data_IF_352302291539
#
_entry.id   IF_352302291539
#
_cell.length_a   1.000
_cell.length_b   1.000
_cell.length_c   1.000
_cell.angle_alpha   90.00
_cell.angle_beta   90.00
_cell.angle_gamma   90.00
#
_symmetry.space_group_name_H-M   'P 1'
#
loop_
_entity.id
_entity.type
_entity.pdbx_description
1 polymer ?
#
# COMPACT_ATOMS: atom_id res chain seq x y z
N UNK A 1 5.56 -43.20 -27.51
CA UNK A 1 5.08 -42.24 -28.59
C UNK A 1 3.73 -41.74 -27.91
N UNK A 2 3.29 -40.42 -27.74
CA UNK A 2 2.39 -39.88 -27.69
C UNK A 2 1.25 -39.28 -28.70
N UNK A 3 0.35 -40.25 -28.71
CA UNK A 3 -0.32 -40.09 -29.95
C UNK A 3 -0.98 -38.47 -29.57
N UNK A 4 -0.64 -38.15 -31.11
CA UNK A 4 -1.24 -36.73 -31.35
C UNK A 4 -3.05 -36.40 -30.85
N UNK A 5 -3.54 -35.75 -30.52
CA UNK A 5 -5.28 -35.68 -30.38
C UNK A 5 -5.49 -35.21 -31.95
N UNK A 6 -6.24 -36.41 -32.53
CA UNK A 6 -6.63 -36.76 -33.64
C UNK A 6 -8.07 -35.66 -33.70
N UNK A 7 -7.83 -34.57 -33.52
CA UNK A 7 -9.05 -33.28 -33.54
C UNK A 7 -9.60 -33.51 -34.75
N UNK A 8 -11.02 -33.35 -35.51
CA UNK A 8 -11.30 -33.67 -36.63
C UNK A 8 -12.23 -32.64 -36.69
N UNK A 9 -12.69 -31.86 -35.65
CA UNK A 9 -13.38 -30.78 -35.68
C UNK A 9 -13.35 -29.69 -34.60
N UNK A 10 -13.00 -28.46 -34.25
CA UNK A 10 -13.10 -27.04 -34.15
C UNK A 10 -13.41 -25.88 -34.05
N UNK A 11 -14.31 -25.44 -33.51
CA UNK A 11 -15.03 -24.38 -33.66
C UNK A 11 -14.64 -23.84 -32.16
N UNK A 12 -14.19 -22.61 -32.69
CA UNK A 12 -13.45 -21.46 -31.39
C UNK A 12 -14.20 -20.41 -31.31
N UNK A 13 -15.18 -19.57 -30.51
CA UNK A 13 -15.31 -18.02 -30.57
C UNK A 13 -14.29 -17.52 -29.70
N UNK A 14 -13.80 -16.57 -29.93
CA UNK A 14 -12.78 -15.98 -28.96
C UNK A 14 -12.97 -14.56 -28.18
N UNK A 15 -12.86 -14.91 -26.99
CA UNK A 15 -13.52 -13.41 -26.44
C UNK A 15 -11.91 -12.75 -25.97
N UNK A 16 -12.61 -11.41 -25.75
CA UNK A 16 -11.54 -9.79 -25.07
C UNK A 16 -11.86 -9.53 -24.29
N UNK A 17 -11.14 -8.53 -23.63
CA UNK A 17 -12.01 -7.78 -22.68
C UNK A 17 -12.14 -6.23 -23.28
N UNK A 18 -12.58 -5.44 -22.59
CA UNK A 18 -13.37 -3.91 -23.22
C UNK A 18 -12.30 -3.49 -23.83
N UNK A 19 -10.98 -3.30 -23.71
CA UNK A 19 -9.70 -3.11 -24.15
C UNK A 19 -9.65 -3.38 -25.33
N UNK A 20 -9.68 -4.85 -25.64
CA UNK A 20 -9.36 -5.02 -27.23
C UNK A 20 -8.29 -6.27 -27.20
N UNK A 21 -7.89 -6.85 -25.71
CA UNK A 21 -7.23 -7.94 -25.67
C UNK A 21 -7.51 -9.03 -25.47
N UNK A 22 -7.34 -10.29 -26.02
CA UNK A 22 -7.68 -11.35 -26.74
C UNK A 22 -7.43 -11.98 -25.43
N UNK A 23 -8.73 -13.01 -24.33
CA UNK A 23 -8.15 -13.28 -22.82
C UNK A 23 -8.44 -14.85 -23.19
N UNK A 24 -9.23 -15.35 -24.53
CA UNK A 24 -9.37 -16.55 -24.43
C UNK A 24 -9.89 -16.78 -25.70
N UNK A 25 -10.05 -17.99 -25.81
CA UNK A 25 -11.15 -18.69 -26.68
C UNK A 25 -11.92 -20.17 -25.74
N UNK A 26 -13.40 -19.60 -26.12
CA UNK A 26 -14.40 -20.65 -25.76
C UNK A 26 -14.26 -21.95 -27.16
N UNK A 27 -13.90 -23.11 -26.93
CA UNK A 27 -14.20 -23.91 -28.08
C UNK A 27 -14.32 -25.30 -27.70
N UNK A 28 -15.42 -25.89 -28.81
CA UNK A 28 -16.29 -26.96 -29.09
C UNK A 28 -14.84 -27.67 -29.92
N UNK A 29 -14.50 -29.22 -29.47
CA UNK A 29 -13.48 -29.69 -29.97
C UNK A 29 -14.33 -31.33 -30.18
N UNK A 30 -14.10 -32.23 -31.21
CA UNK A 30 -14.82 -33.27 -31.37
C UNK A 30 -13.75 -34.16 -32.43
N UNK A 31 -13.55 -35.64 -32.75
CA UNK A 31 -13.06 -36.36 -33.23
C UNK A 31 -13.93 -37.06 -34.14
N UNK A 32 -14.73 -36.21 -34.54
CA UNK A 32 -15.62 -36.80 -35.32
C UNK A 32 -15.45 -35.45 -36.78
N UNK A 33 -15.81 -35.76 -38.14
CA UNK A 33 -16.35 -34.31 -39.01
C UNK A 33 -17.38 -33.86 -38.33
N UNK A 34 -17.71 -32.32 -37.90
CA UNK A 34 -18.91 -32.21 -38.07
C UNK A 34 -19.56 -30.33 -38.78
N UNK A 35 -20.15 -30.15 -38.85
CA UNK A 35 -20.57 -28.78 -39.08
C UNK A 35 -22.00 -28.30 -37.98
N UNK A 36 -21.81 -27.11 -37.83
CA UNK A 36 -22.38 -26.73 -36.40
C UNK A 36 -23.89 -26.11 -37.45
N UNK A 37 -25.08 -26.14 -36.94
CA UNK A 37 -26.40 -25.61 -37.66
C UNK A 37 -26.18 -23.74 -36.28
N UNK A 38 -26.73 -23.18 -37.49
CA UNK A 38 -27.21 -21.73 -37.53
C UNK A 38 -27.24 -21.72 -35.49
N UNK A 39 -28.17 -22.68 -35.57
CA UNK A 39 -28.66 -22.65 -33.41
C UNK A 39 -27.64 -22.95 -32.79
N UNK A 40 -26.93 -23.67 -33.25
CA UNK A 40 -25.61 -23.80 -32.51
C UNK A 40 -24.28 -23.24 -32.53
N UNK A 41 -23.63 -22.36 -33.71
CA UNK A 41 -22.88 -21.06 -33.89
C UNK A 41 -23.69 -19.90 -32.68
N UNK A 42 -24.97 -19.89 -32.43
CA UNK A 42 -25.85 -18.73 -31.97
C UNK A 42 -25.72 -19.06 -30.50
N UNK A 43 -25.70 -20.18 -29.97
CA UNK A 43 -25.62 -20.68 -28.86
C UNK A 43 -24.16 -20.57 -28.23
N UNK A 44 -23.38 -21.15 -29.13
CA UNK A 44 -22.09 -20.97 -28.73
C UNK A 44 -21.18 -19.73 -28.62
N UNK A 45 -21.77 -18.29 -29.41
CA UNK A 45 -21.18 -17.25 -29.48
C UNK A 45 -22.02 -16.56 -28.20
N UNK A 46 -23.60 -17.15 -27.61
CA UNK A 46 -24.35 -16.67 -26.29
C UNK A 46 -23.16 -17.30 -25.44
N UNK A 47 -22.89 -18.70 -25.55
CA UNK A 47 -22.06 -18.85 -24.21
C UNK A 47 -20.49 -17.88 -24.04
N UNK A 48 -19.95 -17.97 -25.25
CA UNK A 48 -18.72 -16.52 -24.98
C UNK A 48 -18.91 -15.61 -24.33
N UNK A 49 -20.37 -14.50 -24.94
CA UNK A 49 -20.61 -13.66 -24.46
C UNK A 49 -20.75 -13.79 -22.88
N UNK A 50 -20.95 -14.61 -22.34
CA UNK A 50 -21.29 -15.01 -20.86
C UNK A 50 -20.44 -14.90 -20.06
N UNK A 51 -19.48 -16.38 -20.42
CA UNK A 51 -17.83 -16.45 -19.88
C UNK A 51 -17.43 -14.88 -19.84
N UNK A 52 -17.27 -14.28 -21.12
CA UNK A 52 -16.42 -13.18 -20.85
C UNK A 52 -16.94 -12.37 -19.69
N UNK A 53 -18.36 -11.83 -19.89
CA UNK A 53 -19.04 -10.87 -19.26
C UNK A 53 -18.68 -11.41 -17.77
N UNK A 54 -18.74 -12.74 -17.16
CA UNK A 54 -18.42 -13.59 -15.71
C UNK A 54 -17.09 -13.44 -15.84
N UNK A 55 -16.26 -13.20 -15.82
CA UNK A 55 -14.60 -12.68 -16.35
C UNK A 55 -14.49 -11.05 -15.99
N UNK A 56 -15.49 -10.18 -16.10
CA UNK A 56 -15.23 -9.25 -16.45
C UNK A 56 -15.91 -9.06 -14.71
N UNK A 57 -16.87 -9.56 -14.38
CA UNK A 57 -16.97 -9.35 -13.19
C UNK A 57 -16.75 -9.85 -12.01
N UNK A 58 -15.98 -10.94 -12.49
CA UNK A 58 -14.84 -12.06 -11.30
C UNK A 58 -13.96 -10.35 -11.20
N UNK A 59 -13.10 -10.16 -11.90
CA UNK A 59 -11.85 -9.12 -12.42
C UNK A 59 -12.69 -7.59 -11.22
N UNK A 60 -13.54 -7.38 -11.34
CA UNK A 60 -14.16 -5.90 -10.67
C UNK A 60 -14.76 -6.55 -9.51
N UNK A 61 -15.14 -7.57 -8.95
CA UNK A 61 -15.03 -8.56 -7.55
C UNK A 61 -13.50 -7.84 -6.64
N UNK A 62 -12.61 -8.44 -7.48
CA UNK A 62 -11.53 -8.88 -6.96
C UNK A 62 -11.09 -7.55 -7.19
N UNK A 63 -10.95 -6.44 -7.45
CA UNK A 63 -10.61 -5.11 -7.36
C UNK A 63 -11.02 -4.45 -6.05
N UNK A 64 -12.55 -4.54 -6.06
CA UNK A 64 -13.63 -4.04 -5.18
C UNK A 64 -13.47 -4.95 -3.75
N UNK A 65 -12.81 -5.91 -3.62
CA UNK A 65 -12.40 -7.25 -2.29
C UNK A 65 -11.21 -6.04 -2.00
N UNK A 66 -10.03 -6.02 -2.88
CA UNK A 66 -9.01 -5.23 -2.74
C UNK A 66 -8.83 -3.31 -2.36
N UNK A 67 -9.91 -2.94 -2.75
CA UNK A 67 -10.40 -1.58 -2.43
C UNK A 67 -10.76 -1.82 -0.83
N UNK A 68 -12.02 -2.50 -0.80
CA UNK A 68 -12.79 -2.83 0.82
C UNK A 68 -11.52 -3.10 1.69
N UNK A 69 -10.79 -4.23 1.61
CA UNK A 69 -9.60 -4.68 2.35
C UNK A 69 -8.75 -3.38 2.85
N UNK A 70 -8.93 -2.21 1.92
CA UNK A 70 -7.75 -1.31 2.26
C UNK A 70 -8.65 -0.22 3.10
N UNK A 71 -9.91 0.10 3.04
CA UNK A 71 -10.74 0.54 3.65
C UNK A 71 -11.10 -0.11 5.16
N UNK A 72 -11.04 -1.13 5.27
CA UNK A 72 -11.61 -1.73 6.24
C UNK A 72 -10.06 -1.39 7.54
N UNK A 73 -9.16 -1.55 7.18
CA UNK A 73 -7.83 -1.13 7.40
C UNK A 73 -7.63 0.00 7.60
N UNK A 74 -8.33 1.02 6.68
CA UNK A 74 -8.21 2.69 7.27
C UNK A 74 -9.42 2.71 8.13
N UNK A 75 -10.50 2.05 8.07
CA UNK A 75 -11.50 2.63 9.35
C UNK A 75 -10.86 2.31 10.59
N UNK A 76 -9.98 1.23 11.16
CA UNK A 76 -9.57 1.16 12.46
C UNK A 76 -8.42 2.45 12.59
N UNK A 77 -8.01 2.99 11.79
CA UNK A 77 -7.22 4.16 12.07
C UNK A 77 -8.08 5.51 12.39
N UNK A 78 -9.63 5.44 11.49
CA UNK A 78 -10.21 6.58 11.36
C UNK A 78 -10.61 7.14 13.16
N UNK A 79 -10.65 6.57 14.40
CA UNK A 79 -11.07 7.17 15.83
C UNK A 79 -9.89 7.90 16.01
N UNK A 80 -8.64 7.56 15.76
CA UNK A 80 -6.91 8.50 16.02
C UNK A 80 -7.26 9.90 15.39
N UNK A 81 -8.51 10.21 14.49
CA UNK A 81 -7.96 11.65 13.60
C UNK A 81 -9.64 12.20 13.67
N UNK A 82 -9.67 13.13 13.95
CA UNK A 82 -10.90 14.17 13.49
C UNK A 82 -10.20 14.51 12.26
N UNK A 83 -9.53 15.03 11.23
CA UNK A 83 -9.15 15.08 10.23
C UNK A 83 -8.00 14.45 9.49
N UNK A 84 -8.34 13.60 8.95
CA UNK A 84 -7.18 13.39 7.48
C UNK A 84 -6.90 14.34 6.51
N UNK A 85 -5.57 14.60 6.64
CA UNK A 85 -5.02 15.56 5.63
C UNK A 85 -4.49 14.74 4.60
N UNK A 86 -3.86 13.66 4.63
CA UNK A 86 -3.24 11.91 3.90
C UNK A 86 -3.40 11.05 4.59
N UNK A 87 -3.95 9.94 3.61
CA UNK A 87 -4.33 8.52 4.15
C UNK A 87 -4.51 7.89 2.61
N UNK A 88 -3.08 6.80 2.81
CA UNK A 88 -3.07 6.28 2.05
C UNK A 88 -2.26 4.99 2.14
N UNK A 89 -2.86 3.97 1.51
CA UNK A 89 -2.10 2.88 1.83
C UNK A 89 -1.08 2.37 0.07
N UNK A 90 0.19 2.20 0.47
CA UNK A 90 1.20 2.12 -0.30
C UNK A 90 1.86 0.35 -0.47
N UNK A 91 2.22 0.16 -1.91
CA UNK A 91 3.27 -1.28 -1.36
C UNK A 91 4.06 -1.08 -0.83
N UNK A 92 4.74 -2.12 -0.11
CA UNK A 92 6.05 -1.97 0.40
C UNK A 92 7.41 -1.91 -0.78
N UNK A 93 7.62 -0.76 -1.52
CA UNK A 93 8.44 -0.05 -2.44
C UNK A 93 8.78 1.04 -1.80
N UNK A 94 10.28 1.22 -2.10
CA UNK A 94 10.69 2.47 -1.89
C UNK A 94 10.69 3.71 -3.00
N UNK A 95 10.13 3.47 -3.89
CA UNK A 95 9.22 4.80 -5.05
C UNK A 95 8.02 4.95 -4.52
N UNK A 96 7.43 4.09 -3.69
CA UNK A 96 6.24 4.86 -3.08
C UNK A 96 6.20 5.41 -1.87
N UNK A 97 7.09 5.32 -0.94
CA UNK A 97 7.76 5.75 0.26
C UNK A 97 7.94 7.15 -0.12
N UNK A 98 8.81 7.43 -0.63
CA UNK A 98 9.52 8.92 -1.59
C UNK A 98 8.03 10.03 -2.08
N UNK A 99 7.31 9.18 -2.71
CA UNK A 99 5.87 9.66 -2.81
C UNK A 99 4.71 10.70 -1.77
N UNK A 100 5.06 9.52 -0.85
CA UNK A 100 4.26 9.82 1.09
C UNK A 100 5.39 10.95 1.44
N UNK A 101 6.25 10.65 1.49
CA UNK A 101 7.24 11.78 1.95
C UNK A 101 6.97 13.34 1.43
N UNK A 102 7.54 13.01 0.20
CA UNK A 102 7.05 14.77 -0.37
C UNK A 102 5.83 15.10 -0.65
N UNK A 103 4.95 14.46 -0.43
CA UNK A 103 2.86 15.04 -0.27
C UNK A 103 2.99 15.61 1.34
N UNK A 104 3.81 14.71 2.05
CA UNK A 104 4.18 15.30 3.58
C UNK A 104 4.67 16.64 3.56
N UNK A 105 5.58 16.84 2.92
CA UNK A 105 6.74 17.97 3.24
C UNK A 105 5.92 19.21 2.31
N UNK A 106 5.44 19.18 0.89
CA UNK A 106 4.47 19.83 0.55
C UNK A 106 3.01 20.17 1.44
N UNK A 107 2.46 19.42 2.07
CA UNK A 107 1.31 19.42 3.04
C UNK A 107 2.12 20.75 4.34
N UNK A 108 3.30 20.20 5.14
CA UNK A 108 3.82 21.03 6.27
C UNK A 108 3.86 22.41 5.23
N UNK A 109 4.81 22.51 4.19
CA UNK A 109 5.22 23.76 3.14
C UNK A 109 3.22 24.27 3.68
N UNK A 110 2.33 24.07 2.81
CA UNK A 110 1.06 24.90 2.75
C UNK A 110 0.95 25.13 4.08
N UNK A 111 1.02 24.69 5.10
CA UNK A 111 0.51 24.89 6.67
C UNK A 111 1.61 25.52 7.32
N UNK A 112 2.89 26.30 6.28
CA UNK A 112 4.05 27.54 6.99
C UNK A 112 4.30 26.81 7.98
N UNK A 113 4.46 25.53 7.81
CA UNK A 113 6.10 24.97 8.71
C UNK A 113 7.22 25.36 8.61
N UNK A 114 8.18 25.97 9.73
CA UNK A 114 9.17 25.87 9.17
C UNK A 114 10.21 24.67 8.84
N UNK A 115 11.18 25.20 8.29
CA UNK A 115 12.07 24.10 7.02
C UNK A 115 12.81 23.38 7.77
N UNK A 116 13.17 23.42 8.99
CA UNK A 116 14.09 22.59 9.95
C UNK A 116 12.81 21.79 10.76
N UNK A 117 11.76 21.81 10.54
CA UNK A 117 10.34 21.44 11.71
C UNK A 117 10.21 20.44 10.61
N UNK A 118 10.09 21.10 9.40
CA UNK A 118 9.66 20.09 8.16
C UNK A 118 10.73 18.76 7.82
N UNK A 119 11.95 19.22 7.66
CA UNK A 119 13.05 18.25 7.77
C UNK A 119 12.80 16.98 8.47
N UNK A 120 12.78 17.61 10.07
CA UNK A 120 12.43 16.61 11.36
C UNK A 120 11.65 15.72 11.10
N UNK A 121 10.43 16.25 10.77
CA UNK A 121 9.20 15.30 9.97
C UNK A 121 9.34 14.20 9.18
N UNK A 122 10.01 14.99 8.28
CA UNK A 122 9.92 14.09 6.79
C UNK A 122 11.34 12.90 7.06
N UNK A 123 12.20 13.14 7.98
CA UNK A 123 13.46 11.68 7.74
C UNK A 123 12.46 11.12 9.35
N UNK A 124 12.02 11.55 9.93
CA UNK A 124 10.92 10.19 10.99
C UNK A 124 9.93 9.22 10.35
N UNK A 125 9.05 10.11 9.35
CA UNK A 125 8.04 9.89 8.76
C UNK A 125 8.88 8.41 7.38
N UNK A 126 9.93 8.72 7.30
CA UNK A 126 10.95 8.37 6.14
C UNK A 126 11.28 7.06 6.94
N UNK A 127 11.84 6.77 8.24
CA UNK A 127 12.39 6.20 8.49
C UNK A 127 11.12 4.99 9.44
N UNK A 128 9.95 5.27 9.79
CA UNK A 128 9.30 4.64 10.29
C UNK A 128 8.34 3.99 8.69
N UNK A 129 8.02 4.22 8.03
CA UNK A 129 7.83 3.83 6.36
C UNK A 129 8.89 2.71 6.27
N UNK A 130 9.89 2.83 5.90
CA UNK A 130 11.37 2.56 5.78
C UNK A 130 11.45 1.11 7.08
N UNK A 131 11.11 1.27 8.14
CA UNK A 131 11.33 0.17 9.11
C UNK A 131 9.45 -0.36 8.50
N UNK A 132 8.38 -0.61 8.34
CA UNK A 132 7.18 -0.97 7.49
C UNK A 132 7.62 -1.62 6.84
N UNK A 133 8.02 -1.51 6.09
CA UNK A 133 8.97 -2.02 4.51
C UNK A 133 9.35 -3.11 4.75
N UNK A 134 10.39 -2.64 5.42
CA UNK A 134 11.92 -3.67 5.55
C UNK A 134 11.56 -4.40 6.83
N UNK A 135 10.99 -4.41 7.82
CA UNK A 135 10.77 -5.31 8.95
C UNK A 135 9.38 -5.95 8.87
N UNK A 136 8.71 -5.22 8.81
CA UNK A 136 7.07 -5.52 8.73
C UNK A 136 6.75 -6.52 7.72
N UNK A 137 7.14 -5.87 6.85
CA UNK A 137 6.51 -6.42 4.62
C UNK A 137 7.82 -7.47 4.53
N UNK A 138 9.28 -7.56 5.48
CA UNK A 138 9.97 -7.74 4.98
C UNK A 138 10.18 -7.98 3.40
N UNK A 139 10.33 -6.59 2.88
CA UNK A 139 10.35 -6.06 1.55
C UNK A 139 9.90 -7.14 0.36
N UNK A 140 8.64 -7.39 0.91
CA UNK A 140 7.81 -8.13 -0.48
C UNK A 140 6.22 -7.07 -0.75
N UNK A 141 6.98 -6.72 -1.99
CA UNK A 141 5.97 -5.48 -2.54
C UNK A 141 4.45 -5.86 -3.04
N UNK A 142 4.57 -7.07 -2.59
CA UNK A 142 2.58 -7.27 -2.54
C UNK A 142 1.81 -7.56 -0.92
N UNK A 143 2.76 -6.70 -0.16
CA UNK A 143 2.35 -6.51 1.19
C UNK A 143 2.46 -4.50 1.00
N UNK A 144 1.33 -4.60 1.94
CA UNK A 144 0.70 -2.84 2.23
C UNK A 144 1.06 -2.47 2.97
N UNK A 145 1.49 -1.20 3.22
CA UNK A 145 1.85 0.04 4.09
C UNK A 145 0.84 0.69 4.15
N UNK A 146 0.41 1.21 5.26
CA UNK A 146 -1.05 2.09 5.66
C UNK A 146 0.14 3.34 6.30
N UNK A 147 -0.15 4.78 5.86
CA UNK A 147 0.25 6.06 6.52
C UNK A 147 -1.16 7.15 6.35
N UNK A 148 -0.89 7.36 7.77
CA UNK A 148 -2.42 8.35 7.81
C UNK A 148 -1.69 9.42 8.43
N UNK A 149 -1.93 10.86 8.02
CA UNK A 149 -1.52 12.17 8.24
C UNK A 149 -2.55 12.97 8.81
N UNK A 150 -2.80 13.68 10.00
CA UNK A 150 -3.59 14.15 10.28
C UNK A 150 -3.31 15.34 11.18
N UNK A 151 -4.08 16.49 11.89
CA UNK A 151 -3.86 17.53 12.63
C UNK A 151 -4.99 17.10 13.50
N UNK A 152 -4.19 17.28 15.27
CA UNK A 152 -5.52 17.75 16.07
C UNK A 152 -6.50 18.90 16.22
N UNK A 153 -6.92 18.58 17.01
CA UNK A 153 -7.73 20.45 17.30
C UNK A 153 -6.46 21.38 18.14
N UNK A 154 -5.46 20.80 18.29
CA UNK A 154 -4.79 22.17 18.78
C UNK A 154 -3.14 22.51 17.52
N UNK A 155 -3.67 21.55 16.34
CA UNK A 155 -2.75 21.91 14.90
C UNK A 155 -1.88 20.93 15.43
N UNK A 156 -2.01 20.14 16.30
CA UNK A 156 -0.47 19.31 16.37
C UNK A 156 -0.72 18.28 15.07
N UNK A 157 0.86 18.05 14.95
CA UNK A 157 0.51 17.07 13.56
C UNK A 157 0.58 15.58 14.40
N UNK A 158 0.16 14.69 13.85
CA UNK A 158 -0.41 13.24 13.93
C UNK A 158 -0.01 12.26 12.76
N UNK A 159 1.42 11.52 12.61
CA UNK A 159 1.60 10.46 12.30
C UNK A 159 1.31 9.12 12.28
N UNK A 160 0.80 8.28 11.48
CA UNK A 160 0.34 7.13 12.38
C UNK A 160 0.84 5.88 10.66
N UNK A 161 1.96 5.11 10.70
CA UNK A 161 2.09 3.91 10.38
C UNK A 161 1.64 2.72 10.58
N UNK A 162 1.49 1.68 9.94
CA UNK A 162 0.94 0.30 10.08
C UNK A 162 1.49 -0.59 8.82
N UNK A 163 1.67 -1.78 9.33
CA UNK A 163 1.97 -2.68 8.62
C UNK A 163 1.61 -3.77 9.41
N UNK A 164 1.61 -5.26 8.12
CA UNK A 164 0.61 -6.26 8.01
C UNK A 164 2.15 -7.18 9.05
N UNK A 165 3.04 -6.85 9.35
CA UNK A 165 3.83 -7.82 10.08
C UNK A 165 3.43 -8.29 11.11
N UNK A 166 4.07 -9.08 11.79
CA UNK A 166 4.37 -9.93 13.23
C UNK A 166 4.80 -8.68 14.82
N UNK A 167 5.15 -8.04 14.05
CA UNK A 167 5.53 -6.67 15.07
C UNK A 167 7.30 -6.63 15.65
N UNK A 168 7.47 -6.09 16.27
CA UNK A 168 8.78 -6.23 17.62
C UNK A 168 8.59 -5.47 18.83
N UNK A 169 9.71 -6.66 19.97
CA UNK A 169 9.11 -5.98 21.14
C UNK A 169 10.37 -4.95 21.13
N UNK A 170 9.84 -3.94 21.69
CA UNK A 170 10.48 -2.42 21.66
C UNK A 170 11.78 -2.58 22.94
N UNK A 171 11.31 -3.57 23.82
CA UNK A 171 12.82 -3.63 25.22
C UNK A 171 13.87 -4.59 24.63
N UNK A 172 13.30 -5.08 23.30
CA UNK A 172 14.34 -5.71 22.86
C UNK A 172 15.19 -5.39 21.15
N UNK A 173 14.96 -4.09 21.55
CA UNK A 173 15.83 -2.84 20.17
C UNK A 173 16.68 -2.82 21.01
N UNK A 174 18.35 -2.77 20.73
CA UNK A 174 19.13 -2.10 21.28
C UNK A 174 19.33 -0.54 21.31
N UNK A 175 19.71 0.14 22.22
CA UNK A 175 20.25 1.68 22.12
C UNK A 175 21.55 1.73 21.25
N UNK A 176 21.43 2.65 20.18
CA UNK A 176 22.34 2.62 19.82
C UNK A 176 23.53 3.96 19.79
N UNK A 177 22.90 4.43 21.18
CA UNK A 177 24.16 5.27 22.06
C UNK A 177 25.22 4.12 23.00
N UNK A 178 24.71 3.06 22.95
CA UNK A 178 25.29 2.39 24.41
C UNK A 178 26.37 0.93 23.33
N UNK A 179 27.71 1.59 24.08
CA UNK A 179 28.55 0.40 24.04
C UNK A 179 28.88 0.01 22.38
N UNK A 180 29.20 -1.20 22.01
CA UNK A 180 29.38 -1.98 20.87
C UNK A 180 27.76 -1.61 19.74
N UNK A 181 27.24 -0.73 19.83
CA UNK A 181 26.11 -0.60 19.36
C UNK A 181 25.78 0.21 18.03
N UNK A 182 26.89 1.39 18.73
CA UNK A 182 27.60 2.14 17.59
C UNK A 182 27.44 1.70 16.29
N UNK A 183 28.27 0.44 15.77
CA UNK A 183 28.28 -0.04 14.50
C UNK A 183 27.16 -1.51 14.32
N UNK A 184 26.36 -1.79 14.84
CA UNK A 184 24.68 -2.44 13.93
C UNK A 184 23.92 -1.18 13.93
N UNK A 185 23.73 -1.54 12.84
CA UNK A 185 22.38 -1.02 11.95
C UNK A 185 20.83 -1.23 12.63
N UNK A 186 20.74 -2.01 13.65
CA UNK A 186 19.15 -2.06 14.25
C UNK A 186 19.39 -1.23 15.27
N UNK A 187 18.31 -0.38 15.53
CA UNK A 187 17.50 0.16 16.54
C UNK A 187 17.97 2.06 16.05
N UNK A 188 18.86 2.08 15.45
CA UNK A 188 19.20 3.25 14.90
C UNK A 188 17.71 4.33 14.15
N UNK A 189 16.95 3.36 13.71
CA UNK A 189 16.01 4.33 12.76
C UNK A 189 14.62 4.50 14.13
N UNK A 190 14.61 3.57 15.07
CA UNK A 190 13.81 3.98 16.07
C UNK A 190 14.33 4.97 16.93
N UNK A 191 15.53 4.95 17.17
CA UNK A 191 16.05 5.87 18.07
C UNK A 191 15.67 7.17 17.28
N UNK A 192 16.18 7.38 16.33
CA UNK A 192 15.87 8.37 15.02
C UNK A 192 14.70 9.38 15.63
N UNK A 193 13.64 8.06 15.14
CA UNK A 193 12.24 8.63 15.75
C UNK A 193 11.54 8.91 17.05
N UNK A 194 12.25 8.84 17.74
CA UNK A 194 12.11 8.85 18.97
C UNK A 194 12.56 10.79 19.25
N UNK A 195 13.73 10.92 18.98
CA UNK A 195 14.61 11.90 19.10
C UNK A 195 13.98 13.00 18.06
N UNK A 196 13.68 12.98 16.64
CA UNK A 196 12.83 13.94 16.06
C UNK A 196 11.42 14.46 16.35
N UNK A 197 10.36 13.36 17.32
CA UNK A 197 9.18 13.99 16.83
C UNK A 197 8.95 13.88 18.77
N UNK A 198 7.69 14.93 19.07
CA UNK A 198 8.11 14.69 20.28
C UNK A 198 7.33 14.24 21.23
N UNK A 199 6.25 13.12 20.73
CA UNK A 199 5.92 11.55 21.11
C UNK A 199 5.66 10.70 20.28
N UNK A 200 6.73 9.40 20.58
CA UNK A 200 6.32 8.80 19.85
C UNK A 200 5.50 7.15 20.27
N UNK A 201 4.39 6.57 19.79
CA UNK A 201 3.83 6.02 20.82
C UNK A 201 3.70 4.32 19.62
N UNK A 202 4.09 3.16 20.37
CA UNK A 202 4.23 1.71 19.07
C UNK A 202 2.90 0.79 19.82
N UNK A 203 2.25 0.79 19.21
CA UNK A 203 0.69 -0.44 19.48
C UNK A 203 0.57 -1.07 18.91
N UNK A 204 -0.45 -2.18 19.00
CA UNK A 204 -0.29 -3.37 18.21
C UNK A 204 0.75 -4.05 17.99
N UNK A 205 1.42 -4.58 19.42
CA UNK A 205 2.82 -4.84 19.24
C UNK A 205 4.25 -4.68 18.68
N UNK A 206 3.91 -3.32 18.43
CA UNK A 206 4.88 -2.81 17.20
C UNK A 206 4.53 -2.61 15.90
N UNK A 207 3.13 -2.89 15.54
CA UNK A 207 2.96 -3.06 14.12
C UNK A 207 2.51 -1.83 13.51
N UNK A 208 2.21 -0.63 14.37
CA UNK A 208 2.02 0.72 14.34
C UNK A 208 2.55 1.34 15.14
N UNK A 209 3.11 2.71 14.31
CA UNK A 209 3.60 3.35 14.98
C UNK A 209 3.12 4.71 15.03
N UNK A 210 2.99 5.58 16.29
CA UNK A 210 2.20 6.97 16.15
C UNK A 210 3.03 8.19 16.74
N UNK A 211 2.79 8.53 15.76
CA UNK A 211 4.23 10.32 15.97
C UNK A 211 3.50 11.22 15.87
N UNK A 212 3.67 12.10 17.29
CA UNK A 212 3.44 13.62 17.53
C UNK A 212 4.16 14.94 17.24
N UNK A 213 4.20 16.02 16.24
CA UNK A 213 4.89 17.06 16.57
C UNK A 213 3.69 18.27 16.42
N UNK A 214 4.46 18.85 18.04
CA UNK A 214 3.46 19.98 18.29
C UNK A 214 3.80 21.29 17.10
N UNK A 215 2.64 22.06 16.78
CA UNK A 215 2.65 22.90 15.54
C UNK A 215 4.23 24.25 16.67
N UNK A 216 4.47 24.27 15.33
CA UNK A 216 5.64 25.54 16.00
C UNK A 216 4.75 27.01 15.91
N UNK A 217 5.53 27.08 17.41
CA UNK A 217 5.00 28.54 17.74
C UNK A 217 5.75 29.52 16.71
N UNK A 218 5.23 30.90 16.87
CA UNK A 218 5.33 31.86 15.77
C UNK A 218 6.62 32.86 16.05
N UNK A 219 7.66 32.30 17.01
CA UNK A 219 8.49 33.11 17.67
C UNK A 219 9.58 32.17 17.22
N UNK A 220 9.52 30.91 16.43
CA UNK A 220 10.50 30.10 15.75
C UNK A 220 10.94 29.95 14.48
N UNK A 221 10.04 31.02 14.00
CA UNK A 221 10.07 31.27 12.33
C UNK A 221 11.62 32.50 11.99
N UNK A 222 12.62 32.76 12.82
CA UNK A 222 13.25 34.21 12.44
C UNK A 222 14.46 33.41 12.89
N UNK A 223 15.22 33.06 13.10
CA UNK A 223 16.51 32.87 13.89
C UNK A 223 17.49 31.88 13.08
N UNK A 224 17.47 31.52 11.70
CA UNK A 224 18.58 30.80 10.72
C UNK A 224 18.30 32.23 9.71
N UNK A 225 18.89 33.46 9.66
CA UNK A 225 19.24 34.31 8.76
C UNK A 225 20.23 34.98 9.15
N UNK A 226 21.67 34.29 9.25
CA UNK A 226 22.88 35.17 9.47
C UNK A 226 23.93 34.14 8.99
#
# INVERSE_FOLDING_TARGET
MKGEPHVRFYAGAPFESRDGHALGTLCVIDYVPRTLTPEQNQAHQALERQVAAQMELWRNLEELRVARDGIEALSSLIPLCSTCELNVVIPADPTAMEKVTDGLMALLKGKNWPENRIMEVHLAAQEAIANAIRHGCKGDATRQVQCAVSFDAAGELVIVVSDPGAGFDLNKVPNPLEGNNLFKGSGRGVFLINELMDTVEYEDGGRMVKMRKARPTSGEVDSTVH
#
